data_IF_129056251815
#
_entry.id   IF_129056251815
#
_cell.length_a   1.000
_cell.length_b   1.000
_cell.length_c   1.000
_cell.angle_alpha   90.00
_cell.angle_beta   90.00
_cell.angle_gamma   90.00
#
_symmetry.space_group_name_H-M   'P 1'
#
loop_
_entity.id
_entity.type
_entity.pdbx_description
1 polymer ?
#
# COMPACT_ATOMS: atom_id res chain seq x y z
N UNK A 1 -7.39 -32.74 16.72
CA UNK A 1 -8.16 -31.84 15.71
C UNK A 1 -7.24 -30.82 16.02
N UNK A 2 -6.92 -30.06 14.94
CA UNK A 2 -5.94 -29.24 15.10
C UNK A 2 -7.44 -28.01 15.03
N UNK A 3 -6.92 -26.94 15.82
CA UNK A 3 -8.33 -25.95 15.69
C UNK A 3 -8.46 -25.28 14.59
N UNK A 4 -7.78 -25.39 12.97
CA UNK A 4 -8.04 -25.04 11.85
C UNK A 4 -8.49 -25.86 11.39
N UNK A 5 -8.62 -27.10 11.49
CA UNK A 5 -9.58 -28.35 11.07
C UNK A 5 -10.85 -27.89 11.28
N UNK A 6 -11.17 -27.48 12.82
CA UNK A 6 -12.76 -27.59 13.85
C UNK A 6 -13.17 -26.21 13.16
N UNK A 7 -12.33 -24.88 13.00
CA UNK A 7 -13.08 -23.76 12.78
C UNK A 7 -13.13 -23.73 10.74
N UNK A 8 -12.49 -24.62 10.11
CA UNK A 8 -12.62 -25.04 8.73
C UNK A 8 -13.87 -25.71 8.47
N UNK A 9 -13.87 -26.39 9.36
CA UNK A 9 -15.64 -27.66 9.34
C UNK A 9 -16.80 -26.52 9.31
N UNK A 10 -16.63 -25.59 10.45
CA UNK A 10 -17.39 -25.00 11.02
C UNK A 10 -17.80 -23.60 10.29
N UNK A 11 -17.22 -23.37 9.29
CA UNK A 11 -17.39 -22.35 8.21
C UNK A 11 -17.83 -23.06 6.99
N UNK A 12 -17.12 -23.93 6.90
CA UNK A 12 -17.88 -24.99 5.89
C UNK A 12 -19.44 -25.55 6.17
N UNK A 13 -19.02 -25.69 7.01
CA UNK A 13 -21.35 -26.26 7.11
C UNK A 13 -21.79 -24.67 7.32
N UNK A 14 -21.48 -23.64 7.53
CA UNK A 14 -22.15 -22.61 7.73
C UNK A 14 -22.08 -21.96 5.88
N UNK A 15 -21.56 -22.74 4.71
CA UNK A 15 -21.76 -22.78 3.19
C UNK A 15 -20.23 -21.84 2.83
N UNK A 16 -19.48 -21.70 3.65
CA UNK A 16 -18.57 -20.64 3.54
C UNK A 16 -17.11 -21.77 2.69
N UNK A 17 -16.78 -20.98 1.58
CA UNK A 17 -15.79 -22.07 1.01
C UNK A 17 -14.69 -21.34 1.42
N UNK A 18 -13.91 -22.48 2.12
CA UNK A 18 -12.66 -22.75 3.04
C UNK A 18 -11.41 -23.12 1.95
N UNK A 19 -11.98 -23.77 0.61
CA UNK A 19 -10.98 -24.05 -0.35
C UNK A 19 -9.69 -23.11 -0.39
N UNK A 20 -8.02 -23.46 -0.35
CA UNK A 20 -7.55 -23.11 -0.44
C UNK A 20 -7.15 -22.31 -1.43
N UNK A 21 -7.72 -20.79 -1.75
CA UNK A 21 -7.39 -20.32 -2.80
C UNK A 21 -5.95 -20.03 -3.15
N UNK A 22 -5.49 -20.52 -4.22
CA UNK A 22 -4.23 -19.58 -4.73
C UNK A 22 -4.18 -18.28 -4.22
N UNK A 23 -2.50 -17.79 -4.49
CA UNK A 23 -2.41 -16.12 -4.23
C UNK A 23 -2.30 -15.75 -5.07
N UNK A 24 -3.07 -14.68 -5.50
CA UNK A 24 -2.87 -14.26 -6.87
C UNK A 24 -1.30 -14.12 -7.46
N UNK A 25 -1.52 -14.26 -8.81
CA UNK A 25 0.03 -13.90 -9.12
C UNK A 25 0.67 -12.36 -9.28
N UNK A 26 1.64 -12.26 -9.08
CA UNK A 26 2.46 -11.19 -9.38
C UNK A 26 2.02 -10.71 -10.29
N UNK A 27 2.26 -8.99 -10.56
CA UNK A 27 1.65 -8.50 -11.85
C UNK A 27 3.18 -7.63 -11.54
N UNK A 28 3.23 -7.02 -13.34
CA UNK A 28 4.39 -5.90 -13.17
C UNK A 28 4.54 -4.73 -12.53
N UNK A 29 5.31 -3.90 -12.21
CA UNK A 29 5.41 -2.62 -11.56
C UNK A 29 5.11 -1.53 -12.74
N UNK A 30 4.58 -0.42 -12.48
CA UNK A 30 4.09 0.48 -13.45
C UNK A 30 5.17 2.14 -12.01
N UNK A 31 6.32 2.45 -13.40
CA UNK A 31 6.50 3.71 -12.98
C UNK A 31 5.56 4.81 -13.47
N UNK A 32 5.10 5.80 -13.01
CA UNK A 32 4.38 6.75 -13.32
C UNK A 32 4.94 7.99 -12.27
N UNK A 33 4.70 9.04 -12.95
CA UNK A 33 4.83 10.46 -12.28
C UNK A 33 3.54 11.15 -12.03
N UNK A 34 3.53 11.78 -11.11
CA UNK A 34 2.51 12.94 -10.40
C UNK A 34 2.52 14.49 -11.42
N UNK A 35 3.56 14.66 -11.50
CA UNK A 35 4.03 16.06 -12.01
C UNK A 35 5.18 15.57 -12.70
N UNK A 36 5.10 16.76 -14.56
CA UNK A 36 5.89 16.78 -15.58
C UNK A 36 6.99 17.22 -15.10
N UNK A 37 7.53 17.64 -14.34
CA UNK A 37 8.51 18.64 -14.34
C UNK A 37 9.56 17.28 -13.01
N UNK A 38 9.05 16.00 -13.01
CA UNK A 38 9.82 14.94 -12.62
C UNK A 38 10.35 14.23 -13.29
N UNK A 39 9.83 13.82 -14.56
CA UNK A 39 10.28 13.19 -15.83
C UNK A 39 11.35 13.34 -16.00
N UNK A 40 11.79 14.30 -16.69
CA UNK A 40 13.16 14.38 -17.11
C UNK A 40 14.41 14.31 -16.08
N UNK A 41 14.23 14.63 -14.64
CA UNK A 41 15.51 14.71 -13.52
C UNK A 41 15.31 12.72 -13.69
N UNK A 42 13.98 12.13 -13.15
CA UNK A 42 13.75 10.91 -12.98
C UNK A 42 14.68 9.92 -14.24
N UNK A 43 14.02 10.35 -15.52
CA UNK A 43 14.69 9.66 -16.38
C UNK A 43 16.36 9.58 -16.72
N UNK A 44 16.98 11.14 -16.51
CA UNK A 44 18.22 11.30 -16.28
C UNK A 44 18.96 10.37 -15.33
N UNK A 45 18.16 10.17 -14.06
CA UNK A 45 19.00 9.54 -12.96
C UNK A 45 19.06 8.21 -13.25
N UNK A 46 17.67 7.39 -13.84
CA UNK A 46 17.31 5.96 -14.18
C UNK A 46 18.77 5.60 -15.65
N UNK A 47 19.09 6.42 -16.25
CA UNK A 47 19.92 6.40 -17.68
C UNK A 47 21.59 6.40 -16.42
N UNK A 48 21.63 6.65 -15.09
CA UNK A 48 23.06 6.77 -14.26
C UNK A 48 22.79 5.58 -13.70
N UNK A 49 21.74 4.68 -13.63
CA UNK A 49 21.81 3.92 -12.47
C UNK A 49 21.48 2.25 -12.94
N UNK A 50 20.58 2.28 -13.85
CA UNK A 50 20.57 0.96 -14.33
C UNK A 50 21.84 0.46 -14.90
N UNK A 51 21.36 -0.96 -15.29
CA UNK A 51 23.13 -1.60 -15.67
C UNK A 51 22.90 -1.67 -17.29
N UNK A 52 23.64 -2.23 -17.89
CA UNK A 52 23.84 -2.43 -19.80
C UNK A 52 22.06 -3.41 -19.70
N UNK A 53 21.41 -4.03 -19.20
CA UNK A 53 20.07 -4.52 -19.18
C UNK A 53 18.87 -4.11 -18.82
N UNK A 54 18.97 -2.36 -18.35
CA UNK A 54 18.08 -1.76 -17.58
C UNK A 54 17.70 -2.06 -15.90
N UNK A 55 18.80 -3.11 -15.77
CA UNK A 55 18.34 -3.41 -14.53
C UNK A 55 18.86 -2.52 -13.34
N UNK A 56 18.03 -2.33 -12.04
CA UNK A 56 18.31 -1.96 -11.01
C UNK A 56 18.71 -2.95 -9.80
N UNK A 57 19.72 -3.49 -9.51
CA UNK A 57 19.44 -4.63 -8.32
C UNK A 57 19.77 -4.22 -7.05
N UNK A 58 19.50 -4.57 -6.15
CA UNK A 58 19.46 -5.09 -4.40
C UNK A 58 19.72 -6.17 -3.74
N UNK A 59 19.77 -5.96 -2.98
CA UNK A 59 20.26 -7.21 -2.00
C UNK A 59 19.01 -7.91 -2.13
N UNK A 60 17.85 -7.80 -2.15
CA UNK A 60 16.92 -8.16 -1.83
C UNK A 60 16.19 -8.38 -3.44
N UNK A 61 16.03 -7.87 -4.47
CA UNK A 61 15.35 -7.48 -5.31
C UNK A 61 15.72 -6.59 -6.67
N UNK A 62 15.85 -7.45 -8.00
CA UNK A 62 15.73 -6.65 -9.38
C UNK A 62 14.91 -6.32 -9.75
N UNK A 63 15.09 -4.94 -9.97
CA UNK A 63 13.92 -4.01 -11.18
C UNK A 63 14.22 -3.84 -12.40
N UNK A 64 13.57 -4.51 -12.96
CA UNK A 64 14.35 -4.37 -14.86
C UNK A 64 13.63 -3.32 -15.45
N UNK A 65 13.73 -2.31 -15.77
CA UNK A 65 13.09 -1.30 -17.06
C UNK A 65 12.77 -1.80 -17.86
N UNK A 66 11.49 -1.55 -18.40
CA UNK A 66 11.29 -1.87 -20.08
C UNK A 66 10.08 -1.06 -19.98
N UNK A 67 10.07 -0.72 -21.41
CA UNK A 67 8.85 0.28 -22.07
C UNK A 67 7.77 -0.87 -21.97
N UNK A 68 7.03 -1.60 -22.30
CA UNK A 68 6.30 -2.35 -22.00
C UNK A 68 6.51 -3.67 -21.84
N UNK A 69 5.14 -4.16 -21.54
CA UNK A 69 5.39 -5.45 -20.56
C UNK A 69 4.49 -6.87 -21.09
N UNK A 70 4.64 -7.80 -21.20
CA UNK A 70 4.43 -8.55 -22.63
C UNK A 70 3.91 -10.00 -21.18
N UNK A 71 3.05 -10.80 -21.64
CA UNK A 71 2.79 -11.98 -21.00
C UNK A 71 4.12 -13.50 -20.72
N UNK A 72 5.09 -12.99 -21.16
CA UNK A 72 5.96 -13.94 -21.45
C UNK A 72 6.94 -13.63 -20.62
N UNK A 73 7.07 -12.30 -19.80
CA UNK A 73 7.93 -11.45 -19.02
C UNK A 73 7.35 -12.16 -17.55
N UNK A 74 8.74 -13.24 -16.88
CA UNK A 74 8.33 -13.38 -15.56
C UNK A 74 8.11 -12.29 -14.55
N UNK A 75 7.40 -12.89 -13.68
CA UNK A 75 7.73 -11.71 -12.35
C UNK A 75 7.36 -12.51 -10.97
N UNK A 76 8.64 -12.23 -10.46
CA UNK A 76 9.11 -12.80 -9.31
C UNK A 76 9.15 -12.11 -8.23
N UNK A 77 8.96 -12.47 -6.77
CA UNK A 77 9.08 -11.85 -6.22
C UNK A 77 11.12 -11.15 -5.94
N UNK A 78 11.75 -11.68 -6.85
CA UNK A 78 12.96 -11.63 -6.77
C UNK A 78 13.46 -10.69 -7.86
N UNK A 79 12.62 -10.57 -8.95
CA UNK A 79 13.03 -9.85 -9.89
C UNK A 79 11.50 -9.69 -10.92
N UNK A 80 11.35 -7.92 -10.65
CA UNK A 80 9.80 -7.76 -10.81
C UNK A 80 10.80 -6.77 -12.52
N UNK A 81 9.39 -6.89 -13.44
CA UNK A 81 9.53 -5.81 -14.71
C UNK A 81 9.11 -4.65 -13.87
N UNK A 82 9.82 -3.37 -14.35
CA UNK A 82 8.98 -1.87 -14.20
C UNK A 82 8.41 -1.38 -15.57
N UNK A 83 7.53 -1.15 -16.06
CA UNK A 83 7.29 -0.78 -17.06
C UNK A 83 6.91 0.88 -17.16
N UNK A 84 7.79 1.37 -18.13
CA UNK A 84 7.85 2.95 -17.88
C UNK A 84 6.99 3.61 -19.40
N UNK A 85 6.33 2.82 -19.86
CA UNK A 85 5.61 3.54 -21.05
C UNK A 85 3.82 3.78 -20.03
N UNK A 86 3.73 5.16 -19.74
CA UNK A 86 2.41 5.48 -18.86
C UNK A 86 1.39 5.80 -19.98
N UNK A 87 1.36 5.74 -21.45
CA UNK A 87 0.67 6.03 -21.68
C UNK A 87 -0.02 4.50 -22.24
N UNK A 88 0.28 3.47 -21.97
CA UNK A 88 -0.43 2.17 -22.17
C UNK A 88 -0.97 1.95 -20.51
N UNK A 89 -0.51 2.53 -19.54
CA UNK A 89 -1.23 2.66 -18.01
C UNK A 89 -2.56 2.71 -17.79
N UNK A 90 -2.98 1.65 -17.00
CA UNK A 90 -4.72 1.57 -17.08
C UNK A 90 -4.82 0.56 -15.34
N UNK A 91 -5.38 1.04 -15.03
CA UNK A 91 -6.11 0.26 -13.56
C UNK A 91 -7.60 0.46 -13.20
N UNK A 92 -8.33 -1.17 -12.64
CA UNK A 92 -9.30 -0.41 -11.77
C UNK A 92 -9.27 -0.20 -10.59
N UNK A 93 -8.27 -0.28 -9.88
CA UNK A 93 -7.80 0.03 -8.79
C UNK A 93 -6.95 1.26 -8.37
N UNK A 94 -6.36 1.54 -9.50
CA UNK A 94 -5.56 2.95 -9.27
C UNK A 94 -5.78 3.85 -10.10
N UNK A 95 -6.08 5.53 -10.13
CA UNK A 95 -6.10 6.37 -10.96
C UNK A 95 -5.39 7.47 -10.97
N UNK A 96 -4.41 7.49 -11.78
CA UNK A 96 -3.23 8.71 -11.76
C UNK A 96 -3.92 9.93 -12.01
N UNK A 97 -4.87 10.35 -12.69
CA UNK A 97 -5.70 11.35 -12.92
C UNK A 97 -6.30 12.27 -11.66
N UNK A 98 -6.81 11.60 -10.55
CA UNK A 98 -7.19 12.01 -9.76
C UNK A 98 -6.38 11.54 -9.08
N UNK A 99 -5.41 10.95 -8.91
CA UNK A 99 -4.17 11.18 -7.67
C UNK A 99 -3.15 12.36 -8.11
N UNK A 100 -3.11 13.08 -9.29
CA UNK A 100 -2.31 13.75 -9.68
C UNK A 100 -3.38 15.56 -8.97
N UNK A 101 -4.58 15.64 -9.38
CA UNK A 101 -5.61 16.30 -8.81
C UNK A 101 -5.77 16.55 -7.44
N UNK A 102 -5.29 15.46 -6.49
CA UNK A 102 -5.57 15.85 -5.32
C UNK A 102 -3.89 15.78 -4.54
N UNK A 103 -2.96 15.61 -5.19
CA UNK A 103 -1.98 15.76 -4.39
C UNK A 103 -1.50 16.86 -4.48
N UNK A 104 -1.24 17.47 -3.67
CA UNK A 104 -1.05 18.90 -2.87
C UNK A 104 0.45 18.59 -2.40
N UNK A 105 1.23 17.79 -1.97
CA UNK A 105 2.36 18.24 -2.02
C UNK A 105 3.21 18.58 -2.37
N UNK A 106 4.52 19.17 -2.22
CA UNK A 106 5.68 19.34 -3.18
C UNK A 106 6.58 18.43 -3.47
N UNK A 107 6.93 17.49 -3.13
CA UNK A 107 7.79 16.54 -2.92
C UNK A 107 7.58 15.44 -3.01
N UNK A 108 6.46 14.82 -1.65
CA UNK A 108 6.18 13.65 -1.38
C UNK A 108 4.94 12.48 -2.42
N UNK A 109 5.16 11.79 -2.86
CA UNK A 109 4.26 11.20 -3.57
C UNK A 109 4.40 11.26 -5.53
N UNK A 110 5.60 12.03 -5.58
CA UNK A 110 5.39 12.61 -7.18
C UNK A 110 6.19 11.39 -7.68
N UNK A 111 7.10 10.70 -7.39
CA UNK A 111 7.23 9.36 -8.39
C UNK A 111 6.66 8.14 -7.94
N UNK A 112 5.86 7.35 -8.52
CA UNK A 112 4.75 6.40 -8.22
C UNK A 112 5.74 4.84 -8.96
N UNK A 113 5.32 4.30 -8.22
CA UNK A 113 5.84 2.83 -8.31
C UNK A 113 4.30 1.82 -7.86
N UNK A 114 3.52 1.49 -8.95
CA UNK A 114 2.57 1.26 -8.94
C UNK A 114 2.32 -0.70 -9.29
N UNK A 115 1.85 -1.47 -8.53
CA UNK A 115 1.52 -2.81 -8.71
C UNK A 115 0.30 -3.50 -8.38
N UNK A 116 -0.54 -4.01 -9.24
CA UNK A 116 -1.94 -4.40 -8.94
C UNK A 116 -1.63 -5.47 -7.82
N UNK A 117 -0.61 -6.58 -7.71
CA UNK A 117 -0.17 -7.58 -7.32
C UNK A 117 0.94 -7.66 -6.96
N UNK A 118 1.35 -7.02 -5.74
CA UNK A 118 2.95 -7.12 -5.31
C UNK A 118 3.10 -8.16 -4.07
N UNK A 119 4.67 -8.56 -3.72
CA UNK A 119 4.47 -9.33 -2.37
C UNK A 119 4.38 -8.34 -0.78
N UNK A 120 5.25 -7.04 -1.15
CA UNK A 120 5.17 -6.26 -0.07
C UNK A 120 5.57 -4.90 -1.00
N UNK A 121 4.88 -3.68 -0.43
CA UNK A 121 5.41 -1.86 -1.28
C UNK A 121 6.69 -1.89 -0.57
N UNK A 122 6.86 -2.60 0.97
CA UNK A 122 8.44 -2.16 1.68
C UNK A 122 9.38 -2.11 0.37
N UNK A 123 9.02 -3.48 -0.07
CA UNK A 123 10.38 -4.09 -0.14
C UNK A 123 10.79 -3.47 -1.72
N UNK A 124 9.80 -3.57 -2.32
CA UNK A 124 9.61 -2.29 -3.34
C UNK A 124 11.36 -1.47 -3.57
N UNK A 125 10.84 -0.59 -2.25
CA UNK A 125 11.63 0.73 -1.86
C UNK A 125 13.01 0.54 -1.32
N UNK A 126 12.84 -0.86 -0.65
CA UNK A 126 14.29 -0.83 -0.24
C UNK A 126 15.40 -1.17 -1.13
N UNK A 127 15.50 -1.70 -2.07
CA UNK A 127 16.45 -1.11 -2.78
C UNK A 127 16.97 -0.32 -3.12
N UNK A 128 15.73 0.81 -3.52
CA UNK A 128 16.10 2.33 -4.18
C UNK A 128 16.03 3.36 -3.16
N UNK A 129 16.12 3.05 -1.61
CA UNK A 129 16.10 4.25 -0.82
C UNK A 129 17.67 4.57 -0.65
N UNK A 130 18.39 4.37 -0.90
CA UNK A 130 19.63 4.77 -0.61
C UNK A 130 20.36 5.60 -2.16
N UNK A 131 19.73 5.71 -2.94
CA UNK A 131 20.04 6.16 -4.41
C UNK A 131 19.57 7.30 -4.81
N UNK A 132 18.14 6.67 -4.76
CA UNK A 132 17.12 7.44 -5.38
C UNK A 132 17.03 9.43 -4.05
N UNK A 133 16.78 10.20 -4.96
CA UNK A 133 17.00 11.42 -4.96
C UNK A 133 15.64 12.02 -3.60
N UNK A 134 15.87 12.50 -2.68
CA UNK A 134 14.19 12.72 -1.99
C UNK A 134 13.67 13.63 -2.75
N UNK A 135 13.74 14.54 -3.45
CA UNK A 135 12.82 15.54 -4.52
C UNK A 135 12.15 14.49 -5.46
N UNK A 136 12.54 13.31 -5.88
CA UNK A 136 11.44 12.74 -6.61
C UNK A 136 10.25 11.89 -5.84
N UNK A 137 10.04 12.20 -4.50
CA UNK A 137 9.11 11.75 -3.71
C UNK A 137 8.66 9.92 -3.96
N UNK A 138 9.40 9.42 -3.72
CA UNK A 138 9.66 8.08 -4.23
C UNK A 138 7.81 7.47 -3.31
N UNK A 139 6.91 6.47 -3.94
CA UNK A 139 6.13 6.00 -3.15
C UNK A 139 5.33 4.71 -3.98
N UNK A 140 5.88 3.56 -3.44
CA UNK A 140 4.60 2.56 -4.65
C UNK A 140 3.65 2.15 -3.14
N UNK A 141 2.57 2.06 -3.86
CA UNK A 141 1.41 1.55 -4.26
C UNK A 141 1.15 0.34 -5.04
N UNK A 142 0.00 -0.59 -3.89
CA UNK A 142 -0.52 -1.69 -4.49
C UNK A 142 -1.72 -1.92 -4.01
N UNK A 143 -2.60 -2.16 -5.19
CA UNK A 143 -3.81 -2.57 -5.04
C UNK A 143 -4.14 -3.98 -3.92
N UNK A 144 -2.87 -4.80 -4.37
CA UNK A 144 -3.05 -5.97 -3.38
C UNK A 144 -1.46 -6.70 -2.84
N UNK A 145 -1.39 -7.03 -1.73
CA UNK A 145 -0.13 -7.62 -1.35
C UNK A 145 -0.39 -8.95 -1.16
N UNK A 146 0.56 -10.08 -1.33
CA UNK A 146 0.71 -11.10 -0.95
C UNK A 146 1.32 -11.66 0.49
N UNK A 147 2.03 -10.84 0.82
CA UNK A 147 3.02 -11.01 1.84
C UNK A 147 3.13 -9.57 2.66
N UNK A 148 2.04 -9.21 2.95
CA UNK A 148 2.26 -7.87 3.88
C UNK A 148 2.38 -7.76 4.84
N UNK A 149 3.12 -7.06 5.58
CA UNK A 149 3.76 -6.52 6.81
C UNK A 149 3.60 -6.04 7.44
N UNK A 150 2.97 -6.81 9.24
CA UNK A 150 2.61 -6.00 10.33
C UNK A 150 4.25 -5.87 10.93
N UNK A 151 3.78 -5.48 12.51
CA UNK A 151 5.27 -5.09 13.72
C UNK A 151 5.34 -6.49 13.97
N UNK A 152 6.62 -6.69 14.04
CA UNK A 152 7.19 -7.76 14.12
C UNK A 152 7.08 -8.83 13.62
N UNK A 153 6.56 -10.02 13.67
CA UNK A 153 6.11 -11.58 13.25
C UNK A 153 5.16 -11.02 12.67
N UNK A 154 4.00 -10.22 12.86
CA UNK A 154 2.81 -10.40 12.51
C UNK A 154 2.54 -10.18 11.24
N UNK A 155 1.51 -10.87 9.96
CA UNK A 155 1.08 -10.41 8.43
C UNK A 155 0.24 -9.62 8.44
N UNK A 156 0.01 -8.77 7.76
CA UNK A 156 -1.13 -7.91 7.46
C UNK A 156 -1.49 -8.33 6.03
N UNK A 157 -2.78 -8.82 6.55
CA UNK A 157 -3.81 -9.08 5.54
C UNK A 157 -4.49 -8.13 4.67
N UNK A 158 -4.35 -8.04 3.07
CA UNK A 158 -4.56 -7.23 2.07
C UNK A 158 -5.71 -8.00 1.26
N UNK A 159 -7.08 -7.96 1.43
CA UNK A 159 -7.35 -7.74 0.41
C UNK A 159 -7.83 -6.95 -0.74
N UNK A 160 -8.42 -7.15 -1.94
CA UNK A 160 -8.88 -6.15 -2.50
C UNK A 160 -9.46 -4.78 -1.57
N UNK A 161 -9.21 -3.78 -2.45
CA UNK A 161 -9.93 -2.37 -2.37
C UNK A 161 -9.22 -1.86 -0.65
N UNK A 162 -8.17 -2.11 -0.34
CA UNK A 162 -6.95 -2.33 0.94
C UNK A 162 -6.32 -0.72 0.22
N UNK A 163 -6.07 0.34 1.08
CA UNK A 163 -5.63 1.20 0.22
C UNK A 163 -3.90 1.26 1.06
N UNK A 164 -3.02 0.53 0.61
CA UNK A 164 -1.72 0.13 0.73
C UNK A 164 -0.61 0.71 -0.08
N UNK A 165 0.43 1.41 0.45
CA UNK A 165 1.47 2.16 -0.17
C UNK A 165 2.23 2.18 0.92
N UNK A 166 3.55 2.36 0.63
CA UNK A 166 4.90 2.87 1.37
C UNK A 166 5.86 4.14 0.89
N UNK A 167 5.83 5.18 1.71
CA UNK A 167 6.25 6.22 1.07
C UNK A 167 7.74 6.23 2.17
N UNK A 168 8.94 6.81 0.86
CA UNK A 168 9.90 6.58 1.21
C UNK A 168 10.45 8.38 1.97
N UNK A 169 10.49 8.69 2.97
CA UNK A 169 11.37 9.85 3.73
C UNK A 169 12.62 9.73 4.05
N UNK A 170 13.40 11.19 3.93
CA UNK A 170 14.76 10.69 4.62
C UNK A 170 14.68 11.98 5.62
N UNK A 171 15.20 11.87 6.85
CA UNK A 171 15.12 12.81 8.13
C UNK A 171 16.55 13.23 8.31
N UNK A 172 17.17 14.16 8.37
CA UNK A 172 18.49 14.41 8.66
C UNK A 172 18.22 14.40 10.82
N UNK A 173 19.44 13.43 11.05
CA UNK A 173 19.99 12.96 12.29
C UNK A 173 19.74 13.87 13.23
N UNK A 174 20.43 14.90 13.43
CA UNK A 174 20.60 16.59 13.36
C UNK A 174 19.56 17.61 13.78
N UNK A 175 18.05 16.94 12.75
CA UNK A 175 16.84 17.47 13.04
C UNK A 175 15.90 17.11 13.94
N UNK A 176 15.02 18.47 14.47
CA UNK A 176 13.94 18.03 15.63
C UNK A 176 13.64 16.93 15.50
N UNK A 177 13.00 16.51 14.26
CA UNK A 177 12.57 15.17 13.88
C UNK A 177 13.76 14.00 14.03
N UNK A 178 14.41 14.01 13.25
CA UNK A 178 16.01 13.20 13.31
C UNK A 178 15.97 12.91 15.60
N UNK A 179 16.12 13.59 15.88
CA UNK A 179 16.44 13.15 17.20
C UNK A 179 15.30 12.56 18.31
N UNK A 180 14.02 12.12 17.16
CA UNK A 180 13.05 12.05 17.80
C UNK A 180 12.23 11.24 16.84
N UNK A 181 13.26 10.10 15.70
CA UNK A 181 12.25 9.19 14.57
C UNK A 181 11.24 8.33 15.53
N UNK A 182 11.26 7.93 16.72
CA UNK A 182 9.76 7.19 17.25
C UNK A 182 8.81 7.81 16.89
N UNK A 183 8.48 9.03 16.69
CA UNK A 183 7.05 10.04 16.55
C UNK A 183 6.81 9.79 15.35
N UNK A 184 7.55 9.73 14.49
CA UNK A 184 7.23 9.26 13.12
C UNK A 184 5.87 8.67 12.92
N UNK A 185 6.16 7.70 13.09
CA UNK A 185 4.96 6.27 13.14
C UNK A 185 3.50 6.61 13.74
N UNK A 186 3.77 8.10 14.95
CA UNK A 186 1.88 8.60 15.76
C UNK A 186 2.05 9.76 14.69
N UNK A 187 2.71 10.60 13.91
CA UNK A 187 2.38 11.67 13.02
C UNK A 187 2.07 10.89 11.74
N UNK A 188 1.87 9.63 11.74
CA UNK A 188 1.44 9.57 10.48
C UNK A 188 0.58 8.90 10.65
N UNK A 189 0.10 8.07 11.72
CA UNK A 189 -0.82 7.24 12.28
C UNK A 189 -1.81 8.65 12.68
N UNK A 190 -1.68 9.38 12.96
CA UNK A 190 -2.55 10.89 12.98
C UNK A 190 -2.78 11.44 11.64
N UNK A 191 -1.94 11.50 10.84
CA UNK A 191 -2.06 11.92 9.26
C UNK A 191 -3.25 11.30 8.34
N UNK A 192 -3.39 9.98 8.84
CA UNK A 192 -4.29 9.06 8.16
C UNK A 192 -5.59 9.19 8.59
N UNK A 193 -5.66 9.86 10.05
CA UNK A 193 -6.82 9.87 10.60
C UNK A 193 -7.69 11.22 9.97
N UNK A 194 -7.10 12.15 9.84
CA UNK A 194 -7.13 13.54 9.53
C UNK A 194 -7.26 13.67 7.86
N UNK A 195 -6.73 13.00 7.20
CA UNK A 195 -7.01 12.43 6.15
C UNK A 195 -8.23 12.03 5.99
N UNK A 196 -8.89 10.86 6.59
CA UNK A 196 -10.21 10.48 6.54
C UNK A 196 -11.37 11.34 6.81
N UNK A 197 -11.14 12.38 8.15
CA UNK A 197 -11.94 13.00 8.44
C UNK A 197 -12.24 14.07 7.42
N UNK A 198 -11.20 14.21 6.48
CA UNK A 198 -11.18 15.36 5.81
C UNK A 198 -11.97 14.94 3.96
N UNK A 199 -12.30 13.76 3.98
CA UNK A 199 -13.22 13.19 3.25
C UNK A 199 -14.66 14.04 3.40
N UNK A 200 -15.95 15.13 2.94
CA UNK A 200 -16.71 15.31 3.10
C UNK A 200 -17.99 13.94 3.39
N UNK A 201 -18.57 13.98 4.83
CA UNK A 201 -19.86 13.37 4.90
C UNK A 201 -18.51 11.82 6.23
N UNK A 202 -17.81 12.72 6.01
CA UNK A 202 -16.61 11.34 7.02
C UNK A 202 -15.97 12.20 8.56
N UNK A 203 -16.46 13.71 8.35
CA UNK A 203 -15.47 14.64 9.54
C UNK A 203 -16.02 14.25 10.85
N UNK A 204 -17.21 13.68 11.14
CA UNK A 204 -17.80 12.96 12.45
C UNK A 204 -17.37 11.86 12.88
N UNK A 205 -16.73 11.02 11.81
CA UNK A 205 -16.31 9.55 12.31
C UNK A 205 -15.24 9.34 13.22
N UNK A 206 -16.05 8.36 14.07
CA UNK A 206 -15.30 7.97 15.57
C UNK A 206 -14.36 7.48 15.13
N UNK A 207 -12.99 8.04 14.57
CA UNK A 207 -11.67 7.45 14.34
C UNK A 207 -10.64 7.72 15.73
N UNK A 208 -10.10 6.40 16.04
CA UNK A 208 -9.15 6.45 17.51
C UNK A 208 -8.13 6.15 16.60
N UNK A 209 -6.21 6.57 17.19
CA UNK A 209 -5.69 5.65 16.93
C UNK A 209 -5.52 5.10 18.70
N UNK A 210 -5.42 3.86 18.42
CA UNK A 210 -4.85 3.03 19.02
C UNK A 210 -3.59 3.05 19.43
N UNK A 211 -2.79 3.23 20.32
CA UNK A 211 -1.04 3.04 20.81
C UNK A 211 -0.65 1.96 20.09
N UNK A 212 0.59 1.35 19.55
CA UNK A 212 1.08 2.80 18.93
C UNK A 212 0.88 3.35 18.00
N UNK A 213 0.53 2.46 16.69
CA UNK A 213 0.33 2.39 15.33
C UNK A 213 -1.17 1.46 14.78
N UNK A 214 -2.30 1.90 15.49
CA UNK A 214 -3.29 1.40 15.37
C UNK A 214 -4.71 1.99 14.89
N UNK A 215 -5.04 2.25 13.77
CA UNK A 215 -6.41 2.96 13.41
C UNK A 215 -7.62 2.10 13.67
N UNK A 216 -8.65 2.59 14.51
CA UNK A 216 -9.76 2.14 15.04
C UNK A 216 -10.71 2.93 14.68
N UNK A 217 -11.99 2.12 14.63
CA UNK A 217 -13.39 2.74 14.00
C UNK A 217 -13.88 2.57 15.71
N UNK A 218 -14.26 3.54 16.25
CA UNK A 218 -14.56 4.05 17.76
C UNK A 218 -13.11 2.63 18.81
N UNK A 219 -13.82 1.81 19.48
CA UNK A 219 -12.91 0.32 20.44
C UNK A 219 -13.09 -0.97 19.88
N UNK A 220 -14.21 -1.07 18.93
CA UNK A 220 -14.25 -2.06 18.03
C UNK A 220 -13.64 -2.54 17.40
N UNK A 221 -13.53 -2.10 16.09
CA UNK A 221 -12.50 -2.57 15.23
C UNK A 221 -11.29 -1.73 14.14
N UNK A 222 -10.55 -2.67 14.11
CA UNK A 222 -9.29 -2.34 13.43
C UNK A 222 -9.44 -1.73 12.09
N UNK A 223 -8.83 -0.44 11.57
CA UNK A 223 -9.64 0.09 10.17
C UNK A 223 -8.04 -0.26 9.43
N UNK A 224 -6.84 -0.45 10.13
CA UNK A 224 -5.91 0.18 9.46
C UNK A 224 -4.55 -0.01 10.57
N UNK A 225 -3.50 0.34 9.78
CA UNK A 225 -2.16 0.22 10.91
C UNK A 225 -0.91 1.36 10.04
N UNK A 226 -0.70 1.81 10.57
CA UNK A 226 1.24 1.94 9.55
C UNK A 226 2.29 1.42 10.51
N UNK A 227 3.51 1.35 9.87
CA UNK A 227 4.54 0.62 10.27
C UNK A 227 5.65 1.21 9.66
N UNK A 228 6.56 1.86 10.65
CA UNK A 228 7.67 2.90 10.37
C UNK A 228 8.77 1.62 10.17
N UNK A 229 9.94 1.79 9.33
CA UNK A 229 11.11 1.15 9.46
C UNK A 229 11.89 2.22 8.82
N UNK A 230 13.09 2.26 10.03
CA UNK A 230 14.41 3.49 9.67
C UNK A 230 15.70 2.77 9.35
N UNK A 231 16.04 3.30 8.81
CA UNK A 231 17.87 2.69 8.34
C UNK A 231 18.55 3.73 8.93
N UNK A 232 19.37 4.18 9.32
CA UNK A 232 20.36 5.32 10.01
C UNK A 232 21.84 4.86 8.97
N UNK A 233 22.01 5.99 7.84
CA UNK A 233 23.10 5.75 6.95
C UNK A 233 23.51 7.47 7.54
N UNK A 234 25.83 7.16 7.64
CA UNK A 234 25.79 8.08 7.85
C UNK A 234 25.04 9.40 8.82
N UNK A 235 24.64 10.40 8.83
CA UNK A 235 23.59 11.34 9.23
C UNK A 235 22.34 11.78 9.03
N UNK A 236 21.91 10.49 8.15
CA UNK A 236 20.65 11.05 7.67
C UNK A 236 19.89 9.22 8.18
N UNK A 237 18.95 9.54 8.24
CA UNK A 237 17.69 8.38 8.56
C UNK A 237 17.20 8.12 7.12
N UNK A 238 16.90 7.53 6.80
CA UNK A 238 15.81 6.61 5.19
C UNK A 238 14.79 5.70 6.37
N UNK A 239 13.78 6.35 5.63
CA UNK A 239 12.18 5.83 6.08
C UNK A 239 11.29 5.42 5.13
N UNK A 240 11.04 4.03 5.46
CA UNK A 240 10.18 3.45 4.95
C UNK A 240 8.68 3.52 5.70
N UNK A 241 8.06 4.40 5.14
CA UNK A 241 5.79 4.61 6.45
C UNK A 241 5.29 3.27 5.45
N UNK A 242 4.89 2.77 5.85
CA UNK A 242 3.89 1.92 5.35
C UNK A 242 2.57 2.34 5.62
N UNK A 243 1.65 2.51 4.84
CA UNK A 243 0.31 2.73 5.34
C UNK A 243 -0.63 1.66 4.89
N UNK A 244 -1.53 0.93 5.76
CA UNK A 244 -2.07 -0.15 5.64
C UNK A 244 -4.00 0.17 6.02
N UNK A 245 -4.55 0.20 5.17
CA UNK A 245 -5.63 0.44 5.34
C UNK A 245 -7.15 -0.38 5.12
N UNK A 246 -7.63 -0.68 5.10
CA UNK A 246 -9.06 -1.98 5.22
C UNK A 246 -9.65 -0.62 4.23
N UNK A 247 -10.51 -1.49 3.51
CA UNK A 247 -11.48 -0.87 2.71
C UNK A 247 -12.50 -1.63 3.24
N UNK A 248 -13.70 -0.82 4.13
CA UNK A 248 -14.91 -1.75 4.30
C UNK A 248 -15.59 -0.65 3.75
N UNK A 249 -16.85 -1.02 2.46
CA UNK A 249 -17.58 -0.55 2.33
C UNK A 249 -18.97 0.11 3.76
N UNK A 250 -19.23 0.55 3.66
CA UNK A 250 -20.38 1.29 4.87
C UNK A 250 -21.37 1.51 3.83
N UNK A 251 -22.35 1.01 3.81
CA UNK A 251 -23.84 0.95 2.90
C UNK A 251 -24.45 1.51 4.52
N UNK A 252 -25.42 2.13 3.86
CA UNK A 252 -26.59 2.67 4.82
C UNK A 252 -27.79 1.42 4.74
N UNK A 253 -27.56 0.33 5.74
CA UNK A 253 -29.52 -0.64 6.14
C UNK A 253 -30.26 0.36 4.99
N UNK A 254 -31.41 -0.31 4.57
CA UNK A 254 -32.45 0.20 4.26
C UNK A 254 -33.37 0.43 5.78
N UNK A 255 -32.97 -0.10 6.98
CA UNK A 255 -33.37 0.10 8.44
C UNK A 255 -32.82 1.48 9.00
N UNK A 256 -33.43 2.44 9.38
CA UNK A 256 -33.34 3.76 9.81
C UNK A 256 -32.13 3.94 10.97
N UNK A 257 -30.69 3.86 10.56
CA UNK A 257 -30.05 4.06 11.89
C UNK A 257 -29.20 2.69 11.96
N UNK A 258 -29.29 1.86 11.01
CA UNK A 258 -28.09 0.66 10.65
C UNK A 258 -27.03 1.05 9.77
N UNK A 259 -26.20 0.59 10.18
CA UNK A 259 -24.71 0.81 9.05
C UNK A 259 -24.20 -0.77 9.43
N UNK A 260 -23.93 -1.16 7.94
CA UNK A 260 -23.50 -2.51 7.48
C UNK A 260 -22.33 -2.35 7.19
N UNK A 261 -21.47 -3.62 7.41
CA UNK A 261 -20.28 -3.07 6.64
C UNK A 261 -19.96 -4.15 5.80
N UNK A 262 -19.40 -3.80 4.73
CA UNK A 262 -19.41 -5.10 3.69
C UNK A 262 -17.41 -4.80 3.10
N UNK A 263 -17.33 -6.09 2.49
CA UNK A 263 -16.00 -5.96 1.45
C UNK A 263 -16.60 -6.04 0.07
N UNK A 264 -15.87 -4.99 -0.47
CA UNK A 264 -16.17 -4.25 -2.02
C UNK A 264 -16.70 -5.62 -2.67
N UNK A 265 -17.71 -5.82 -3.43
CA UNK A 265 -17.63 -7.21 -4.28
C UNK A 265 -18.57 -8.42 -3.46
N UNK A 266 -18.39 -8.05 -2.48
CA UNK A 266 -19.17 -9.58 -1.85
C UNK A 266 -20.84 -9.52 -1.51
N UNK A 267 -21.51 -9.43 -2.74
CA UNK A 267 -22.93 -9.79 -2.85
C UNK A 267 -23.58 -9.99 -4.04
N UNK A 268 -23.53 -11.71 -4.52
CA UNK A 268 -24.53 -11.77 -5.59
C UNK A 268 -25.78 -11.84 -4.46
N UNK A 269 -26.81 -11.53 -4.91
CA UNK A 269 -28.01 -11.87 -4.35
C UNK A 269 -28.48 -13.28 -3.98
N UNK A 270 -28.27 -13.66 -2.84
CA UNK A 270 -29.42 -14.80 -2.12
C UNK A 270 -30.22 -13.77 -0.68
N UNK A 271 -31.36 -13.51 -1.79
CA UNK A 271 -32.68 -13.40 -0.22
C UNK A 271 -32.54 -14.58 0.67
N UNK A 272 -32.83 -14.69 1.30
CA UNK A 272 -33.02 -15.15 2.37
C UNK A 272 -32.54 -14.30 3.85
N UNK A 273 -33.95 -13.74 4.11
CA UNK A 273 -35.42 -13.45 5.38
C UNK A 273 -34.93 -14.42 6.64
N UNK A 274 -33.88 -14.52 7.91
CA UNK A 274 -34.19 -15.44 8.88
C UNK A 274 -34.15 -14.13 9.81
N UNK A 275 -35.65 -14.72 10.30
CA UNK A 275 -36.04 -13.56 11.45
C UNK A 275 -35.25 -14.24 12.98
N UNK A 276 -34.78 -13.86 13.97
CA UNK A 276 -34.63 -14.43 15.04
C UNK A 276 -34.72 -12.43 16.09
#
# INVERSE_FOLDING_TARGET
>A
MRRYEVLKDILTALGLSCAVKQAPALTPLHLLWAAEEIRDPLMQWLGKHVDLEGVIKSSKLSLRFVPSYTSEIEVTPTAIPVVTDMEAFSSENFNLEIYRQNLRTEQLGKTILFAEVTSTTMSLLEGLMFEMPQEMGLIAIAARQTEGKGRGRNAWLSPAGCALSTLLVSIPLRSNLGQRIPFVQHLMSLAVVEAVRSIPGYQDINLRVKWPNDIYYSDLMKLGGVLVNSTLMGETFYILIVLSKSAWEVRRGPRCGSWAWTIPGSFRSTRRTARW
#
